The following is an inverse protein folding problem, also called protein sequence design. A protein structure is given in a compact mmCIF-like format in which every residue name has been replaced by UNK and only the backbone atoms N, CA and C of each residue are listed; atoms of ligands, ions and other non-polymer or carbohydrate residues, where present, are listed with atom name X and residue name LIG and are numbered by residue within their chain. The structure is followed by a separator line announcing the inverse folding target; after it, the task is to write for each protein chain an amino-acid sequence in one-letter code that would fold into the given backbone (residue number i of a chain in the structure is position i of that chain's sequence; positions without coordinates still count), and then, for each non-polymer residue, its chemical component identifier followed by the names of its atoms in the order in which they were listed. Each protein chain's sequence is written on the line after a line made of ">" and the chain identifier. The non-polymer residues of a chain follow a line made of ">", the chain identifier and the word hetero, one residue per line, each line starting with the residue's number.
data_IF_790630961209
#
_entry.id   IF_790630961209
#
_cell.length_a   1.000
_cell.length_b   1.000
_cell.length_c   1.000
_cell.angle_alpha   90.00
_cell.angle_beta   90.00
_cell.angle_gamma   90.00
#
_symmetry.space_group_name_H-M   'P 1'
#
loop_
_entity.id
_entity.type
_entity.pdbx_description
1 polymer ?
#
# COMPACT_ATOMS: atom_id res chain seq x y z
N UNK A 1 -28.64 9.82 -9.24
CA UNK A 1 -29.56 9.56 -8.32
C UNK A 1 -31.25 9.54 -9.31
N UNK A 2 -30.82 9.88 -10.37
CA UNK A 2 -31.81 10.25 -10.87
C UNK A 2 -32.36 8.80 -12.10
N UNK A 3 -31.44 8.15 -12.42
CA UNK A 3 -31.44 6.44 -13.37
C UNK A 3 -31.60 5.49 -11.95
N UNK A 4 -31.18 5.51 -10.68
CA UNK A 4 -31.70 5.09 -9.80
C UNK A 4 -33.10 4.87 -9.40
N UNK A 5 -33.87 6.03 -8.85
CA UNK A 5 -35.05 6.55 -8.76
C UNK A 5 -35.75 5.58 -10.35
N UNK A 6 -35.51 5.91 -11.53
CA UNK A 6 -36.14 5.54 -12.79
C UNK A 6 -36.19 3.55 -12.35
N UNK A 7 -35.00 3.03 -12.43
CA UNK A 7 -34.91 1.89 -12.47
C UNK A 7 -36.08 0.90 -10.99
N UNK A 8 -36.21 1.67 -10.31
CA UNK A 8 -37.29 1.27 -9.09
C UNK A 8 -38.73 1.72 -9.02
N UNK A 9 -39.12 2.73 -10.18
CA UNK A 9 -40.48 3.15 -10.60
C UNK A 9 -41.04 2.60 -11.91
N UNK A 10 -40.19 2.03 -12.44
CA UNK A 10 -40.47 1.18 -13.63
C UNK A 10 -41.31 -0.01 -13.94
N UNK A 11 -41.72 -0.60 -14.39
CA UNK A 11 -42.64 -1.89 -14.46
C UNK A 11 -41.31 -2.76 -15.62
N UNK A 12 -41.28 -4.08 -14.71
CA UNK A 12 -40.03 -4.87 -15.67
C UNK A 12 -40.76 -4.93 -16.66
N UNK A 13 -38.83 -5.69 -17.90
CA UNK A 13 -39.61 -5.84 -19.05
C UNK A 13 -40.39 -7.28 -18.96
N UNK A 14 -41.27 -7.22 -20.15
CA UNK A 14 -42.21 -8.64 -19.98
C UNK A 14 -41.16 -9.59 -21.02
N UNK A 15 -40.44 -8.67 -21.91
CA UNK A 15 -39.63 -9.55 -23.36
C UNK A 15 -38.83 -8.88 -23.52
N UNK A 16 -37.66 -9.12 -24.35
CA UNK A 16 -36.66 -8.53 -25.04
C UNK A 16 -37.19 -7.24 -25.92
N UNK A 17 -38.67 -7.60 -26.53
CA UNK A 17 -38.66 -6.42 -27.37
C UNK A 17 -39.36 -5.28 -26.57
N UNK A 18 -39.95 -5.14 -25.52
CA UNK A 18 -40.17 -4.51 -25.03
C UNK A 18 -39.69 -3.17 -24.73
N UNK A 19 -39.04 -2.37 -24.80
CA UNK A 19 -38.21 -0.96 -25.07
C UNK A 19 -38.83 -0.15 -23.37
N UNK A 20 -39.82 -0.07 -23.47
CA UNK A 20 -40.56 0.34 -22.36
C UNK A 20 -40.38 0.01 -21.14
N UNK A 21 -39.99 -1.88 -20.89
CA UNK A 21 -39.63 -2.06 -19.74
C UNK A 21 -38.16 -2.12 -19.03
N UNK A 22 -38.27 -2.02 -17.60
CA UNK A 22 -36.47 -1.92 -17.13
C UNK A 22 -36.17 -3.45 -17.64
N UNK A 23 -34.78 -3.61 -18.10
CA UNK A 23 -34.23 -5.13 -17.97
C UNK A 23 -33.57 -5.48 -16.43
N UNK A 24 -33.59 -6.75 -16.20
CA UNK A 24 -33.29 -7.22 -15.09
C UNK A 24 -31.74 -7.48 -14.71
N UNK A 25 -30.87 -7.45 -15.74
CA UNK A 25 -30.01 -7.63 -15.71
C UNK A 25 -29.29 -6.09 -15.57
N UNK A 26 -29.92 -4.53 -16.12
CA UNK A 26 -29.17 -3.57 -15.89
C UNK A 26 -29.95 -2.81 -14.53
N UNK A 27 -31.08 -3.51 -14.20
CA UNK A 27 -31.65 -3.40 -12.54
C UNK A 27 -30.43 -3.98 -11.51
N UNK A 28 -30.10 -5.12 -11.80
CA UNK A 28 -29.41 -6.08 -10.85
C UNK A 28 -27.76 -5.20 -11.21
N UNK A 29 -27.27 -4.68 -11.92
CA UNK A 29 -25.79 -4.57 -12.04
C UNK A 29 -26.04 -2.96 -11.80
N UNK A 30 -26.96 -2.01 -11.42
CA UNK A 30 -27.75 -0.91 -10.91
C UNK A 30 -27.44 -0.80 -9.39
N UNK A 31 -28.03 -1.97 -8.68
CA UNK A 31 -28.47 -2.42 -7.31
C UNK A 31 -26.85 -2.56 -7.05
N UNK A 32 -26.44 -3.80 -7.91
CA UNK A 32 -24.92 -3.90 -7.15
C UNK A 32 -24.14 -2.53 -6.98
N UNK A 33 -23.61 -1.73 -7.92
CA UNK A 33 -23.19 -0.33 -8.37
C UNK A 33 -23.87 0.42 -6.76
N UNK A 34 -25.00 0.31 -6.61
CA UNK A 34 -25.84 1.11 -5.39
C UNK A 34 -24.90 0.74 -4.05
N UNK A 35 -24.89 -0.85 -3.74
CA UNK A 35 -24.34 -1.48 -2.91
C UNK A 35 -22.99 -0.98 -2.58
N UNK A 36 -22.15 -1.06 -3.57
CA UNK A 36 -20.51 -0.88 -3.43
C UNK A 36 -20.35 0.55 -3.13
N UNK A 37 -21.33 1.50 -3.94
CA UNK A 37 -21.56 3.07 -3.07
C UNK A 37 -21.51 3.25 -1.84
N UNK A 38 -23.07 2.43 -1.36
CA UNK A 38 -23.54 2.84 -0.47
C UNK A 38 -22.58 2.15 0.73
N UNK A 39 -21.88 1.09 0.72
CA UNK A 39 -20.51 0.80 1.48
C UNK A 39 -19.15 1.51 1.63
N UNK A 40 -19.35 2.48 1.09
CA UNK A 40 -18.60 3.70 1.09
C UNK A 40 -17.08 3.28 0.21
N UNK A 41 -17.14 2.29 0.45
CA UNK A 41 -15.38 1.18 -0.20
C UNK A 41 -15.45 1.65 -1.65
N UNK A 42 -16.16 2.32 -2.77
CA UNK A 42 -16.10 2.86 -4.21
C UNK A 42 -15.24 4.12 -4.86
N UNK A 43 -14.71 4.52 -3.60
CA UNK A 43 -14.08 5.78 -3.83
C UNK A 43 -12.72 5.60 -4.28
N UNK A 44 -12.64 6.34 -6.16
CA UNK A 44 -11.53 6.24 -6.70
C UNK A 44 -10.93 7.56 -6.80
N UNK A 45 -9.93 7.60 -6.36
CA UNK A 45 -9.39 9.26 -6.69
C UNK A 45 -8.71 9.41 -7.81
N UNK A 46 -8.34 10.24 -8.78
CA UNK A 46 -8.03 10.43 -10.17
C UNK A 46 -6.65 10.67 -9.89
N UNK A 47 -5.63 10.76 -10.81
CA UNK A 47 -4.10 11.40 -11.09
C UNK A 47 -3.99 12.26 -10.58
N UNK A 48 -2.94 12.45 -9.19
CA UNK A 48 -2.50 13.52 -8.72
C UNK A 48 -1.07 13.53 -8.08
N UNK A 49 -0.65 14.50 -7.23
CA UNK A 49 0.85 14.49 -6.69
C UNK A 49 0.95 13.78 -5.83
N UNK A 50 -0.46 12.98 -5.09
CA UNK A 50 -0.62 11.91 -4.38
C UNK A 50 -0.97 10.35 -5.21
N UNK A 51 -1.39 10.38 -6.30
CA UNK A 51 -2.19 9.21 -6.96
C UNK A 51 -0.91 9.33 -8.15
N UNK A 52 0.08 8.10 -8.61
CA UNK A 52 0.11 8.05 -9.64
C UNK A 52 -0.66 7.32 -10.51
N UNK A 53 -1.52 7.63 -11.28
CA UNK A 53 -2.57 6.62 -11.60
C UNK A 53 -2.38 6.60 -13.08
N UNK A 54 -1.71 7.83 -13.74
CA UNK A 54 -1.85 7.66 -15.43
C UNK A 54 -0.58 7.21 -15.90
N UNK A 55 0.82 7.49 -15.04
CA UNK A 55 2.08 7.61 -15.84
C UNK A 55 2.18 5.93 -15.72
N UNK A 56 1.58 5.41 -14.33
CA UNK A 56 2.07 4.32 -14.14
C UNK A 56 1.11 2.91 -13.96
N UNK A 57 -0.26 3.27 -14.89
CA UNK A 57 -0.83 2.64 -15.15
C UNK A 57 -0.79 1.19 -15.71
N UNK A 58 -0.01 0.73 -16.71
CA UNK A 58 0.38 -0.01 -17.16
C UNK A 58 1.45 -1.01 -16.11
N UNK A 59 2.17 -0.86 -15.47
CA UNK A 59 2.93 -0.97 -15.10
C UNK A 59 2.52 -1.21 -13.53
N UNK A 60 1.91 -1.08 -12.89
CA UNK A 60 0.59 -1.38 -11.94
C UNK A 60 0.00 -2.60 -12.22
N UNK A 61 -0.59 -2.78 -13.30
CA UNK A 61 -1.59 -3.58 -13.97
C UNK A 61 -0.42 -4.64 -14.29
N UNK A 62 0.73 -4.76 -14.56
CA UNK A 62 1.66 -5.63 -14.83
C UNK A 62 2.23 -6.72 -13.73
N UNK A 63 2.03 -5.47 -12.59
CA UNK A 63 2.63 -5.62 -11.34
C UNK A 63 1.48 -6.43 -10.30
N UNK A 64 0.76 -6.17 -10.23
CA UNK A 64 -0.22 -6.19 -9.23
C UNK A 64 -1.74 -5.54 -10.28
N UNK A 65 -2.33 -6.76 -10.79
CA UNK A 65 -3.46 -6.70 -11.81
C UNK A 65 -4.94 -6.35 -10.89
N UNK A 66 -4.72 -6.51 -9.94
CA UNK A 66 -5.95 -7.06 -8.81
C UNK A 66 -6.12 -5.46 -7.82
N UNK A 67 -4.98 -4.87 -7.75
CA UNK A 67 -4.95 -3.84 -7.04
C UNK A 67 -5.35 -2.92 -7.82
N UNK A 68 -5.64 -1.83 -8.22
CA UNK A 68 -5.75 -0.43 -8.50
C UNK A 68 -5.69 0.31 -7.75
N UNK A 69 -4.31 1.50 -8.77
CA UNK A 69 -3.88 2.65 -7.87
C UNK A 69 -5.31 3.47 -7.36
N UNK A 70 -5.49 4.08 -6.53
CA UNK A 70 -6.80 5.45 -6.41
C UNK A 70 -7.39 5.05 -5.57
N UNK A 71 -8.50 3.44 -5.52
CA UNK A 71 -9.02 3.35 -4.64
C UNK A 71 -8.53 2.55 -3.30
N UNK A 72 -9.00 2.41 -2.02
CA UNK A 72 -8.33 2.36 -0.53
C UNK A 72 -7.72 0.79 -1.49
N UNK A 73 -6.65 0.22 0.30
CA UNK A 73 -6.42 -0.95 0.57
C UNK A 73 -7.55 -1.93 0.41
N UNK A 74 -6.95 -3.34 0.03
CA UNK A 74 -8.60 -3.98 0.34
C UNK A 74 -7.50 -5.27 1.09
N UNK A 75 -8.30 -4.95 2.58
CA UNK A 75 -7.45 -5.89 3.83
C UNK A 75 -7.58 -7.22 2.73
N UNK A 76 -6.21 -7.71 3.62
CA UNK A 76 -6.44 -9.36 2.99
C UNK A 76 -5.82 -10.33 4.39
N UNK A 77 -5.78 -11.17 4.43
CA UNK A 77 -4.65 -11.64 5.97
C UNK A 77 -3.22 -11.92 5.38
N UNK A 78 -2.73 -11.67 6.48
CA UNK A 78 -1.00 -12.39 5.97
C UNK A 78 -0.62 -12.95 7.38
N UNK A 79 0.64 -14.01 7.40
CA UNK A 79 0.59 -14.47 8.81
C UNK A 79 2.41 -13.86 9.24
N UNK A 80 2.21 -13.67 10.36
CA UNK A 80 3.52 -12.95 11.02
C UNK A 80 4.84 -14.23 11.16
N UNK A 81 5.83 -13.69 10.31
CA UNK A 81 7.10 -14.69 10.62
C UNK A 81 7.47 -15.37 11.68
N UNK A 82 7.32 -14.12 12.68
CA UNK A 82 7.68 -14.38 13.84
C UNK A 82 7.24 -15.00 14.91
N UNK A 83 5.56 -15.10 14.48
CA UNK A 83 4.57 -15.28 15.57
C UNK A 83 3.18 -16.30 15.12
N UNK A 84 3.78 -16.58 14.14
CA UNK A 84 2.85 -17.01 13.33
C UNK A 84 1.30 -16.82 13.43
N UNK A 85 1.18 -15.90 13.53
CA UNK A 85 -0.14 -14.75 14.08
C UNK A 85 -0.59 -14.93 12.79
N UNK A 86 -2.21 -14.74 12.26
CA UNK A 86 -2.57 -14.14 11.34
C UNK A 86 -3.03 -12.71 11.64
N UNK A 87 -2.76 -11.78 10.50
CA UNK A 87 -3.08 -10.59 10.79
C UNK A 87 -4.02 -10.32 9.28
N UNK A 88 -4.37 -9.43 9.89
CA UNK A 88 -5.42 -8.57 8.56
C UNK A 88 -4.35 -7.44 7.91
N UNK A 89 -3.88 -6.95 6.96
CA UNK A 89 -3.24 -6.19 6.72
C UNK A 89 -3.39 -4.86 6.87
N UNK A 90 -4.77 -4.84 6.54
CA UNK A 90 -5.36 -3.13 6.80
C UNK A 90 -5.06 -2.70 8.67
N UNK A 91 -5.67 -4.10 9.22
CA UNK A 91 -5.17 -3.54 10.99
C UNK A 91 -3.46 -3.38 10.96
N UNK A 92 -2.64 -3.48 10.10
CA UNK A 92 -1.44 -3.34 10.33
C UNK A 92 -1.17 -2.13 9.67
N UNK A 93 -1.93 -1.69 8.14
CA UNK A 93 -1.67 -0.41 7.94
C UNK A 93 -2.23 0.68 8.45
N UNK A 94 -2.75 0.67 10.32
CA UNK A 94 -3.49 1.68 10.56
C UNK A 94 -3.71 3.17 10.19
N UNK A 95 -4.16 3.96 10.25
CA UNK A 95 -4.23 5.42 10.40
C UNK A 95 -3.83 6.32 11.22
N UNK A 96 -2.39 6.19 11.29
CA UNK A 96 -1.39 6.69 12.43
C UNK A 96 -0.90 7.86 11.46
N UNK A 97 -0.86 8.41 11.09
CA UNK A 97 -0.36 9.68 10.07
C UNK A 97 0.80 9.18 9.00
N UNK A 98 0.97 8.29 9.36
CA UNK A 98 2.26 7.58 8.64
C UNK A 98 1.69 7.25 6.97
N UNK A 99 2.70 7.34 6.50
CA UNK A 99 3.38 6.14 4.66
C UNK A 99 3.03 5.17 4.95
N UNK A 100 2.45 3.86 4.38
CA UNK A 100 3.03 2.85 4.23
C UNK A 100 3.36 2.22 3.31
N UNK A 101 4.74 1.47 3.34
CA UNK A 101 5.20 0.76 2.27
C UNK A 101 5.36 -0.69 2.20
N UNK A 102 4.34 -1.08 1.29
CA UNK A 102 3.86 -2.49 1.43
C UNK A 102 5.05 -3.27 0.43
N UNK A 103 5.73 -3.86 0.93
CA UNK A 103 7.02 -4.54 0.13
C UNK A 103 6.41 -6.26 -0.03
N UNK A 104 6.15 -6.15 -1.38
CA UNK A 104 6.08 -7.66 -1.68
C UNK A 104 7.14 -8.33 -1.93
N UNK A 105 7.57 -8.98 -1.40
CA UNK A 105 9.18 -9.64 -2.04
C UNK A 105 9.52 -10.73 -2.45
N UNK A 106 8.37 -11.36 -3.23
CA UNK A 106 8.12 -12.73 -4.12
C UNK A 106 9.18 -13.85 -2.48
N UNK A 107 8.70 -14.84 -3.45
CA UNK A 107 9.28 -16.13 -2.95
C UNK A 107 11.00 -16.46 -2.83
N UNK A 108 11.35 -15.79 -2.12
CA UNK A 108 13.09 -15.52 -1.96
C UNK A 108 13.84 -16.53 -1.72
N UNK A 109 12.95 -18.10 -1.31
CA UNK A 109 13.10 -19.35 -1.28
C UNK A 109 13.63 -19.65 -2.49
N UNK A 110 12.52 -19.61 -2.96
CA UNK A 110 12.36 -20.77 -4.58
C UNK A 110 13.27 -19.84 -5.88
N UNK A 111 12.92 -18.66 -6.06
CA UNK A 111 13.82 -17.55 -6.83
C UNK A 111 14.64 -16.84 -6.12
N UNK A 112 16.43 -16.95 -6.40
CA UNK A 112 17.22 -16.33 -5.90
C UNK A 112 17.18 -14.74 -6.52
N UNK A 113 16.36 -14.55 -7.62
CA UNK A 113 16.72 -13.25 -7.72
C UNK A 113 15.78 -12.16 -7.03
N UNK A 114 14.33 -13.15 -6.18
CA UNK A 114 13.82 -12.08 -5.48
C UNK A 114 14.64 -11.69 -4.05
N UNK A 115 15.63 -12.64 -3.73
CA UNK A 115 15.79 -12.29 -2.27
C UNK A 115 16.97 -11.03 -2.79
N UNK A 116 18.09 -10.93 -3.78
CA UNK A 116 18.79 -10.10 -4.47
C UNK A 116 18.05 -9.06 -5.02
N UNK A 117 17.24 -8.65 -5.33
CA UNK A 117 16.17 -7.30 -5.33
C UNK A 117 15.79 -6.94 -3.78
N UNK A 118 15.44 -7.50 -3.09
CA UNK A 118 15.24 -6.92 -1.66
C UNK A 118 16.35 -6.64 -0.80
N UNK A 119 17.53 -7.65 -1.15
CA UNK A 119 18.97 -7.16 -0.48
C UNK A 119 19.14 -5.75 -1.15
N UNK A 120 19.10 -5.37 -2.37
CA UNK A 120 19.49 -4.10 -2.92
C UNK A 120 18.76 -3.17 -3.09
N UNK A 121 17.36 -3.16 -2.34
CA UNK A 121 16.51 -2.18 -1.98
C UNK A 121 16.95 -1.52 -0.66
N UNK A 122 17.25 -2.65 0.22
CA UNK A 122 17.61 -2.49 1.11
C UNK A 122 18.90 -1.78 1.60
N UNK A 123 19.34 -1.97 1.00
CA UNK A 123 21.12 -1.71 1.09
C UNK A 123 20.74 0.27 0.25
N UNK A 124 19.81 0.24 -0.45
CA UNK A 124 19.06 1.76 -1.05
C UNK A 124 18.39 2.34 0.24
N UNK A 125 17.36 1.89 0.74
CA UNK A 125 16.46 2.63 2.18
C UNK A 125 17.43 3.04 3.15
N UNK A 126 18.35 2.10 3.71
CA UNK A 126 19.16 2.06 4.52
C UNK A 126 20.73 2.79 4.45
N UNK A 127 21.20 3.22 2.74
CA UNK A 127 22.37 4.37 3.10
C UNK A 127 22.51 5.32 2.00
N UNK A 128 21.27 5.23 1.16
CA UNK A 128 21.19 6.12 -0.04
C UNK A 128 20.81 7.50 0.44
N UNK A 129 21.44 8.15 0.16
CA UNK A 129 20.96 10.01 0.62
C UNK A 129 19.44 10.10 -0.50
N UNK A 130 18.86 9.41 -1.09
CA UNK A 130 17.72 9.36 -2.27
C UNK A 130 16.72 9.00 -1.26
N UNK A 131 16.91 7.67 -0.60
CA UNK A 131 16.41 6.92 0.04
C UNK A 131 15.00 7.80 1.02
N UNK A 132 13.82 7.74 0.32
CA UNK A 132 13.18 8.53 1.02
C UNK A 132 13.08 8.72 3.16
N UNK A 133 13.35 7.41 3.22
CA UNK A 133 13.60 7.24 4.77
C UNK A 133 14.37 7.81 4.94
N UNK A 134 15.97 8.05 4.79
CA UNK A 134 16.90 8.97 5.21
C UNK A 134 16.58 10.88 5.01
N UNK A 135 15.89 10.73 3.64
CA UNK A 135 15.68 12.67 3.74
C UNK A 135 14.42 13.20 4.31
N UNK A 136 13.46 11.94 4.79
CA UNK A 136 12.51 12.47 5.16
C UNK A 136 12.21 12.11 6.50
N UNK A 137 13.09 11.25 7.20
CA UNK A 137 12.75 10.80 8.71
C UNK A 137 13.51 12.10 9.77
N UNK A 138 13.47 12.70 10.63
CA UNK A 138 14.19 13.46 11.81
C UNK A 138 14.89 12.25 12.05
N UNK A 139 16.02 12.76 11.97
CA UNK A 139 17.46 12.22 12.97
C UNK A 139 17.55 11.53 13.69
N UNK A 140 16.89 12.13 14.99
CA UNK A 140 16.32 11.54 16.29
C UNK A 140 15.19 10.64 16.76
N UNK A 141 14.09 11.01 15.55
CA UNK A 141 13.20 9.66 15.37
C UNK A 141 13.27 8.35 14.64
N UNK A 142 12.41 7.76 15.32
CA UNK A 142 12.53 6.13 15.10
C UNK A 142 12.07 5.99 13.32
N UNK A 143 12.87 5.17 12.45
CA UNK A 143 13.19 4.69 11.52
C UNK A 143 11.52 4.76 10.39
N UNK A 144 11.12 3.92 11.70
CA UNK A 144 9.26 3.79 10.68
C UNK A 144 8.67 4.84 11.01
N UNK A 145 9.03 6.16 11.50
CA UNK A 145 8.11 6.97 12.24
C UNK A 145 7.06 7.76 10.96
N UNK A 146 7.71 7.97 9.58
CA UNK A 146 7.53 8.61 8.42
C UNK A 146 6.97 7.64 7.56
N UNK A 147 7.53 6.56 7.46
CA UNK A 147 7.63 5.46 6.96
C UNK A 147 7.13 3.97 7.53
N UNK A 148 6.40 3.59 7.42
CA UNK A 148 6.10 2.31 7.90
C UNK A 148 5.92 1.16 6.64
N UNK A 149 7.32 0.41 6.82
CA UNK A 149 7.51 -0.62 6.11
C UNK A 149 7.06 -2.11 6.60
N UNK A 150 6.14 -2.51 5.83
CA UNK A 150 5.42 -4.02 6.12
C UNK A 150 6.05 -4.95 4.98
N UNK A 151 6.74 -5.84 5.51
CA UNK A 151 7.45 -6.80 3.85
C UNK A 151 6.38 -8.38 3.84
N UNK A 152 6.38 -8.66 2.75
CA UNK A 152 5.23 -9.97 2.67
C UNK A 152 5.70 -10.51 1.63
N UNK A 153 5.95 -11.86 1.77
CA UNK A 153 7.11 -12.46 1.44
C UNK A 153 5.98 -13.95 0.72
N UNK A 154 6.14 -14.45 -0.31
CA UNK A 154 5.58 -15.61 -0.94
C UNK A 154 6.03 -16.77 -0.53
N UNK A 155 6.77 -16.65 0.12
CA UNK A 155 8.01 -18.03 0.94
C UNK A 155 7.03 -18.66 1.96
N UNK A 156 7.17 -19.94 2.47
CA UNK A 156 6.19 -20.61 3.31
C UNK A 156 7.22 -20.37 4.57
N UNK A 157 6.09 -19.89 5.66
CA UNK A 157 6.78 -19.08 6.93
C UNK A 157 7.77 -20.34 7.87
N UNK A 158 7.53 -21.37 7.27
CA UNK A 158 8.63 -22.33 7.79
C UNK A 158 9.93 -22.29 7.74
N UNK A 159 10.09 -21.64 6.67
CA UNK A 159 11.33 -21.69 6.05
C UNK A 159 12.35 -20.34 6.10
N UNK A 160 11.61 -19.42 6.65
CA UNK A 160 12.10 -17.93 6.73
C UNK A 160 12.25 -17.40 8.67
N UNK A 161 13.57 -17.35 8.48
CA UNK A 161 14.05 -16.40 9.62
C UNK A 161 13.82 -14.76 9.67
N UNK A 162 14.03 -14.22 10.58
CA UNK A 162 13.80 -12.73 10.64
C UNK A 162 14.99 -12.15 10.06
N UNK A 163 15.89 -12.75 11.19
CA UNK A 163 17.08 -12.64 10.85
C UNK A 163 18.03 -12.49 10.14
N UNK A 164 17.26 -12.92 8.61
CA UNK A 164 17.80 -13.12 7.82
C UNK A 164 17.77 -12.38 6.51
N UNK A 165 17.06 -11.57 7.12
CA UNK A 165 16.52 -9.97 6.40
C UNK A 165 17.00 -9.16 6.78
N UNK A 166 17.58 -7.88 6.35
CA UNK A 166 18.40 -6.82 6.71
C UNK A 166 17.47 -5.85 7.84
N UNK A 167 18.16 -5.60 8.67
CA UNK A 167 17.60 -4.29 10.27
C UNK A 167 16.79 -3.09 9.20
N UNK A 168 16.80 -2.77 8.23
CA UNK A 168 15.99 -1.75 8.05
C UNK A 168 14.27 -2.20 7.74
N UNK A 169 14.36 -3.65 7.37
CA UNK A 169 12.73 -4.13 7.17
C UNK A 169 12.28 -4.29 8.75
N UNK A 170 12.87 -4.27 9.65
CA UNK A 170 12.64 -4.21 11.08
C UNK A 170 13.35 -3.38 12.14
N UNK A 171 13.49 -2.03 12.35
CA UNK A 171 14.08 -1.18 12.76
C UNK A 171 13.61 -1.22 14.34
N UNK A 172 14.92 -0.92 15.16
CA UNK A 172 14.61 -0.92 16.21
C UNK A 172 13.89 0.51 17.25
N UNK A 173 13.26 0.16 17.97
CA UNK A 173 12.23 1.75 17.87
C UNK A 173 12.78 1.98 19.47
N UNK A 174 12.35 3.37 19.93
CA UNK A 174 12.36 3.92 21.20
C UNK A 174 14.01 4.01 21.58
N UNK A 175 14.03 4.19 22.87
CA UNK A 175 15.57 4.59 23.54
C UNK A 175 15.96 3.71 24.09
N UNK A 176 15.11 1.98 24.30
CA UNK A 176 16.02 1.09 24.64
C UNK A 176 16.29 0.15 23.52
N UNK A 177 15.94 0.82 21.75
CA UNK A 177 16.53 -0.22 21.19
C UNK A 177 15.84 -1.44 20.46
N UNK A 178 14.51 -1.83 21.06
CA UNK A 178 14.20 -2.98 20.97
C UNK A 178 13.67 -3.19 19.54
N UNK A 179 13.88 -4.47 18.54
CA UNK A 179 14.07 -4.86 17.16
C UNK A 179 12.16 -4.90 17.48
N UNK A 180 11.88 -4.37 16.18
CA UNK A 180 10.55 -4.36 15.74
C UNK A 180 10.15 -5.89 14.99
N UNK A 181 9.43 -7.20 15.61
CA UNK A 181 9.11 -8.31 14.78
C UNK A 181 7.86 -8.12 14.04
N UNK A 182 6.81 -7.18 14.50
CA UNK A 182 5.43 -7.17 13.62
C UNK A 182 5.48 -6.43 12.43
N UNK A 183 6.47 -6.76 11.36
CA UNK A 183 7.31 -5.94 9.80
C UNK A 183 7.32 -7.08 8.85
N UNK A 184 7.62 -8.54 9.22
CA UNK A 184 7.69 -9.41 8.05
C UNK A 184 6.55 -10.36 8.54
N UNK A 185 6.37 -10.92 6.84
CA UNK A 185 4.72 -11.52 7.01
C UNK A 185 5.41 -12.69 5.96
N UNK A 186 4.20 -13.57 5.73
CA UNK A 186 4.20 -14.27 4.32
C UNK A 186 2.60 -14.62 4.32
N UNK A 187 2.55 -14.96 2.73
CA UNK A 187 1.57 -15.23 2.28
C UNK A 187 1.32 -16.23 2.43
N UNK A 188 1.01 -17.01 3.56
CA UNK A 188 0.77 -18.39 3.83
C UNK A 188 -0.22 -18.84 4.83
N UNK A 189 -0.40 -20.41 4.72
CA UNK A 189 -1.75 -20.84 5.74
C UNK A 189 -1.36 -20.43 7.08
N UNK A 190 -2.74 -19.85 7.90
CA UNK A 190 -2.81 -19.70 9.57
C UNK A 190 -3.16 -21.34 9.89
N UNK A 191 -2.52 -21.41 10.93
CA UNK A 191 -2.81 -22.57 11.81
C UNK A 191 -4.78 -22.86 11.79
N UNK A 192 -5.32 -21.10 12.09
CA UNK A 192 -6.81 -21.22 12.74
C UNK A 192 -8.04 -20.88 12.11
N UNK A 193 -6.91 -20.05 10.58
CA UNK A 193 -7.84 -18.37 9.89
C UNK A 193 -7.51 -18.91 8.09
N UNK A 194 -7.10 -20.18 8.29
CA UNK A 194 -6.90 -20.95 6.94
C UNK A 194 -5.95 -19.52 6.10
N UNK A 195 -5.96 -19.55 4.53
CA UNK A 195 -4.70 -18.69 4.05
C UNK A 195 -5.92 -17.71 3.44
N UNK A 196 -4.76 -16.07 3.50
CA UNK A 196 -5.15 -14.71 3.36
C UNK A 196 -4.93 -15.05 1.37
N UNK A 197 -3.93 -15.68 0.75
CA UNK A 197 -3.74 -15.98 -0.75
C UNK A 197 -3.76 -14.25 -1.24
N UNK A 198 -3.04 -13.47 -0.48
CA UNK A 198 -2.96 -11.87 -0.72
C UNK A 198 -2.14 -11.69 -2.39
N UNK A 199 -1.10 -12.68 -3.11
CA UNK A 199 -0.48 -12.08 -4.09
C UNK A 199 -1.29 -12.43 -4.97
N UNK A 200 -2.35 -13.85 -4.98
CA UNK A 200 -3.34 -14.07 -5.65
C UNK A 200 -4.76 -12.84 -5.99
N UNK A 201 -5.00 -12.87 -4.61
CA UNK A 201 -5.84 -11.66 -4.86
C UNK A 201 -5.34 -10.35 -5.09
N UNK A 202 -4.06 -9.80 -5.10
CA UNK A 202 -3.72 -8.68 -5.67
C UNK A 202 -2.95 -8.81 -7.12
N UNK A 203 -3.25 -10.04 -7.72
CA UNK A 203 -2.78 -10.39 -9.01
C UNK A 203 -0.81 -9.78 -9.27
N UNK A 204 -0.44 -9.83 -8.05
CA UNK A 204 0.96 -10.29 -7.85
C UNK A 204 2.03 -11.11 -8.37
N UNK A 205 2.82 -11.45 -8.86
CA UNK A 205 3.70 -12.74 -9.49
C UNK A 205 4.55 -12.65 -8.40
N UNK A 206 4.72 -13.96 -7.66
CA UNK A 206 5.79 -14.30 -6.32
C UNK A 206 7.26 -14.26 -7.18
N UNK A 207 7.01 -14.46 -7.97
CA UNK A 207 8.55 -14.48 -9.07
C UNK A 207 9.50 -13.16 -8.96
N UNK A 208 8.48 -12.21 -8.88
CA UNK A 208 8.76 -11.06 -9.42
C UNK A 208 8.80 -10.06 -8.37
N UNK A 209 7.52 -10.04 -7.42
CA UNK A 209 6.98 -9.28 -6.28
C UNK A 209 6.77 -7.30 -7.07
N UNK A 210 6.11 -6.40 -5.89
CA UNK A 210 6.39 -5.01 -6.23
C UNK A 210 6.83 -4.86 -4.93
N UNK A 211 6.25 -3.04 -5.08
CA UNK A 211 6.52 -2.49 -4.07
C UNK A 211 4.80 -1.50 -4.03
N UNK A 212 3.99 -1.24 -3.33
CA UNK A 212 2.62 -0.75 -3.13
C UNK A 212 3.28 0.33 -1.69
N UNK A 213 3.02 1.88 -2.48
CA UNK A 213 2.70 2.73 -1.69
C UNK A 213 1.45 2.92 -1.13
N UNK A 214 0.68 3.25 0.18
CA UNK A 214 0.04 3.55 0.87
C UNK A 214 -0.02 4.68 1.88
N UNK A 215 -1.34 5.39 1.12
CA UNK A 215 -1.14 6.74 2.02
C UNK A 215 -1.97 6.82 3.82
N UNK A 216 -1.40 7.65 4.56
CA UNK A 216 -2.19 7.59 5.74
C UNK A 216 -3.48 7.10 5.89
N UNK A 217 -4.24 7.69 5.15
CA UNK A 217 -5.54 7.32 4.55
C UNK A 217 -6.28 6.25 4.24
N UNK A 218 -4.96 5.14 4.18
CA UNK A 218 -5.51 3.77 3.41
C UNK A 218 -5.95 3.67 1.91
N UNK A 219 -5.48 4.75 1.28
CA UNK A 219 -5.56 4.59 -0.19
C UNK A 219 -4.52 4.21 -1.17
N UNK A 220 -4.66 3.21 -2.17
CA UNK A 220 -2.86 3.38 -2.48
C UNK A 220 -2.89 4.27 -3.77
N UNK A 221 -1.66 4.65 -3.64
CA UNK A 221 -0.66 5.79 -4.40
C UNK A 221 -0.07 5.77 -5.34
N UNK A 222 1.00 4.80 -5.25
CA UNK A 222 2.12 3.92 -6.23
C UNK A 222 1.94 2.42 -6.12
N UNK A 223 1.93 2.20 -7.50
CA UNK A 223 2.28 0.69 -7.54
C UNK A 223 3.86 0.71 -8.53
N UNK A 224 4.77 0.01 -8.18
CA UNK A 224 6.05 0.16 -8.74
C UNK A 224 6.96 -1.38 -8.94
N UNK A 225 7.79 -1.50 -9.20
CA UNK A 225 9.13 -2.39 -9.49
C UNK A 225 10.07 -2.09 -7.98
N UNK A 226 10.42 -3.39 -7.53
CA UNK A 226 11.09 -3.48 -6.11
C UNK A 226 12.24 -2.65 -6.54
N UNK A 227 13.26 -2.66 -7.80
CA UNK A 227 14.18 -2.29 -8.12
C UNK A 227 13.79 -0.52 -8.77
N UNK A 228 13.00 -0.39 -8.69
CA UNK A 228 13.04 1.51 -8.97
C UNK A 228 13.05 2.14 -7.75
N UNK A 229 14.03 1.97 -7.63
CA UNK A 229 14.47 3.12 -6.28
C UNK A 229 14.28 4.63 -6.87
N UNK A 230 14.92 5.03 -7.57
CA UNK A 230 14.89 6.59 -8.64
C UNK A 230 12.82 6.95 -8.83
N UNK A 231 11.74 5.84 -8.78
CA UNK A 231 10.61 6.39 -8.79
C UNK A 231 10.31 6.19 -7.01
N UNK A 232 10.56 5.17 -6.72
CA UNK A 232 10.01 5.82 -5.42
C UNK A 232 10.44 6.95 -4.50
N UNK A 233 11.73 7.82 -4.64
CA UNK A 233 12.13 8.83 -4.12
C UNK A 233 11.77 10.11 -5.00
N UNK A 234 11.81 10.15 -6.34
CA UNK A 234 10.45 10.84 -7.20
C UNK A 234 9.58 11.00 -6.94
N UNK A 235 8.67 10.11 -6.51
CA UNK A 235 7.21 10.24 -5.75
C UNK A 235 6.81 10.98 -4.81
N UNK A 236 7.91 11.16 -3.68
CA UNK A 236 7.99 11.34 -2.20
C UNK A 236 8.66 13.14 -2.63
N UNK A 237 9.69 13.10 -3.01
CA UNK A 237 10.75 14.38 -3.53
C UNK A 237 9.53 15.74 -4.15
N UNK A 238 8.55 15.08 -5.26
CA UNK A 238 7.30 16.09 -6.00
C UNK A 238 6.19 16.68 -4.80
N UNK A 239 6.34 16.17 -2.96
CA UNK A 239 5.55 16.77 -2.35
C UNK A 239 6.15 16.90 -0.68
N UNK A 240 7.17 16.16 -0.50
CA UNK A 240 7.48 16.50 1.03
C UNK A 240 8.65 17.03 1.08
N UNK A 241 8.80 17.67 2.39
CA UNK A 241 9.52 18.46 2.98
C UNK A 241 10.90 17.77 3.53
N UNK A 242 12.23 18.05 2.89
CA UNK A 242 12.87 17.46 3.81
C UNK A 242 13.19 17.52 5.28
N UNK A 243 13.44 16.18 5.97
CA UNK A 243 13.45 16.15 7.25
C UNK A 243 14.42 17.56 7.63
N UNK A 244 14.21 18.85 8.61
CA UNK A 244 15.39 19.83 8.80
C UNK A 244 16.27 19.52 9.40
N UNK A 245 17.20 20.59 9.69
CA UNK A 245 18.32 19.97 10.47
C UNK A 245 17.74 20.63 11.72
N UNK A 246 17.31 20.32 12.36
CA UNK A 246 16.99 21.24 13.70
C UNK A 246 18.22 21.92 14.33
N UNK A 247 17.90 23.24 13.96
CA UNK A 247 18.78 24.26 13.92
C UNK A 247 18.73 25.72 12.87
N UNK A 248 17.35 25.81 12.78
CA UNK A 248 16.98 27.27 12.34
C UNK A 248 15.68 27.64 13.66
N UNK A 249 15.75 28.54 14.07
CA UNK A 249 15.02 29.18 14.96
C UNK A 249 14.14 30.00 14.29
N UNK A 250 13.00 29.82 13.84
CA UNK A 250 12.46 30.82 12.86
C UNK A 250 11.86 31.84 13.81
N UNK A 251 12.42 32.73 13.15
CA UNK A 251 12.30 34.28 13.45
C UNK A 251 11.33 34.85 12.80
N UNK A 252 9.87 35.34 12.58
CA UNK A 252 8.55 35.62 12.23
C UNK A 252 9.12 36.88 11.95
N UNK A 253 9.18 37.41 10.50
CA UNK A 253 8.87 39.08 10.44
C UNK A 253 8.49 39.83 11.09
N UNK A 254 8.90 40.62 12.15
CA UNK A 254 7.99 41.68 12.77
C UNK A 254 7.88 42.79 11.71
N UNK A 255 6.63 42.78 11.26
CA UNK A 255 6.08 44.42 10.31
C UNK A 255 6.53 45.26 10.99
N UNK A 256 7.21 46.67 10.55
CA UNK A 256 7.07 47.81 11.12
C UNK A 256 6.34 48.51 10.18
N UNK A 257 5.18 48.79 11.49
CA UNK A 257 4.21 49.80 10.91
C UNK A 257 5.06 50.96 10.85
N UNK A 258 4.83 51.87 10.11
CA UNK A 258 5.32 52.94 9.35
C UNK A 258 4.01 53.92 9.78
N UNK A 259 4.55 55.24 10.52
CA UNK A 259 3.64 56.14 11.03
C UNK A 259 3.43 56.80 9.48
#
# INVERSE_FOLDING_TARGET
>A
MYQFARLFSGKPAKDVLDESGISMEEFQRTVQKGNIFSSGTSVDYPSSSLVSKNERRQIANELASKLPIGPRLYSRQVVGVADAKPYMLGDLACADGRWKILLFGGDVKKYSGCRLRLEKLCGFLANDPASPIIKYTPKDANLDSVFNFLTILASPRVQLECEDFHDILRPKLGKTGFQTYKKIFSDDESYHRGHGKIYENYGIDPKVGCMVVVRPDQYVSLVTEIEDHNGLASFFDSFMLPAGNSSSSFQAPISQSTM
#
